data_IF_214382784333
#
_entry.id   IF_214382784333
#
_cell.length_a   1.000
_cell.length_b   1.000
_cell.length_c   1.000
_cell.angle_alpha   90.00
_cell.angle_beta   90.00
_cell.angle_gamma   90.00
#
_symmetry.space_group_name_H-M   'P 1'
#
loop_
_entity.id
_entity.type
_entity.pdbx_description
1 polymer ?
#
# COMPACT_ATOMS: atom_id res chain seq x y z
N UNK A 1 -6.80 -1.62 12.12
CA UNK A 1 -5.95 -2.96 11.52
C UNK A 1 -5.96 -4.07 10.40
N UNK A 2 -7.43 -4.25 10.99
CA UNK A 2 -7.74 -4.93 9.32
C UNK A 2 -8.41 -4.76 8.17
N UNK A 3 -7.82 -3.57 7.94
CA UNK A 3 -7.85 -2.72 6.71
C UNK A 3 -6.02 -2.31 6.13
N UNK A 4 -5.11 -2.84 6.97
CA UNK A 4 -3.85 -2.06 6.88
C UNK A 4 -3.80 -4.10 6.18
N UNK A 5 -4.31 -4.76 6.96
CA UNK A 5 -4.02 -6.25 6.60
C UNK A 5 -4.55 -6.91 5.45
N UNK A 6 -5.98 -6.07 4.65
CA UNK A 6 -6.35 -5.96 3.62
C UNK A 6 -5.24 -5.60 2.69
N UNK A 7 -4.94 -4.22 2.67
CA UNK A 7 -4.21 -3.64 1.79
C UNK A 7 -3.06 -4.45 1.49
N UNK A 8 -2.32 -4.95 2.70
CA UNK A 8 -1.15 -6.05 2.43
C UNK A 8 -0.81 -6.93 1.05
N UNK A 9 -2.23 -7.64 1.34
CA UNK A 9 -2.71 -8.99 0.59
C UNK A 9 -2.63 -7.87 -0.82
N UNK A 10 -3.28 -6.76 -0.74
CA UNK A 10 -3.58 -5.99 -2.21
C UNK A 10 -2.16 -5.51 -3.18
N UNK A 11 -1.38 -5.49 -1.93
CA UNK A 11 0.27 -4.86 -2.43
C UNK A 11 0.73 -6.31 -3.14
N UNK A 12 1.19 -7.20 -2.08
CA UNK A 12 1.56 -8.26 -2.38
C UNK A 12 1.09 -9.42 -3.28
N UNK A 13 -0.37 -9.16 -3.90
CA UNK A 13 -0.78 -9.90 -5.24
C UNK A 13 -0.31 -8.70 -6.17
N UNK A 14 0.07 -7.50 -6.19
CA UNK A 14 0.51 -6.96 -7.15
C UNK A 14 1.25 -7.48 -8.54
N UNK A 15 2.32 -8.25 -8.20
CA UNK A 15 3.55 -9.03 -9.44
C UNK A 15 2.80 -9.86 -9.95
N UNK A 16 1.58 -10.62 -9.11
CA UNK A 16 0.59 -11.64 -9.95
C UNK A 16 -0.07 -10.71 -11.15
N UNK A 17 -0.47 -10.05 -11.04
CA UNK A 17 -1.61 -9.18 -11.94
C UNK A 17 -0.82 -7.74 -12.74
N UNK A 18 0.56 -7.06 -12.50
CA UNK A 18 0.93 -6.43 -13.42
C UNK A 18 1.91 -6.33 -13.08
N UNK A 19 2.60 -6.26 -14.52
CA UNK A 19 4.34 -6.50 -14.92
C UNK A 19 5.13 -5.36 -14.17
N UNK A 20 4.58 -5.01 -13.06
CA UNK A 20 5.44 -3.97 -12.64
C UNK A 20 6.97 -4.47 -11.87
N UNK A 21 8.22 -3.62 -12.15
CA UNK A 21 9.12 -3.93 -11.59
C UNK A 21 9.24 -4.66 -10.29
N UNK A 22 10.23 -5.73 -9.64
CA UNK A 22 10.33 -6.19 -8.34
C UNK A 22 10.20 -5.13 -7.39
N UNK A 23 11.04 -4.06 -7.60
CA UNK A 23 11.27 -3.08 -7.11
C UNK A 23 10.46 -1.78 -6.50
N UNK A 24 9.12 -1.75 -7.28
CA UNK A 24 8.14 -1.17 -7.22
C UNK A 24 7.23 -2.07 -5.82
N UNK A 25 7.20 -3.07 -6.07
CA UNK A 25 6.89 -4.04 -4.79
C UNK A 25 7.23 -3.51 -3.96
N UNK A 26 8.53 -4.14 -3.99
CA UNK A 26 9.21 -3.55 -2.20
C UNK A 26 8.92 -2.54 -1.70
N UNK A 27 9.13 -1.31 -2.63
CA UNK A 27 9.05 -0.10 -2.15
C UNK A 27 7.25 0.10 -1.75
N UNK A 28 6.06 -0.72 -2.27
CA UNK A 28 4.88 -0.18 -1.64
C UNK A 28 4.69 -1.12 -0.29
N UNK A 29 5.92 -2.23 -0.27
CA UNK A 29 5.25 -3.33 0.88
C UNK A 29 6.12 -2.34 2.38
N UNK A 30 7.36 -2.12 2.01
CA UNK A 30 8.13 -0.74 2.88
C UNK A 30 7.27 0.55 3.21
N UNK A 31 6.53 1.15 2.24
CA UNK A 31 5.65 2.21 2.73
C UNK A 31 4.28 1.75 3.59
N UNK A 32 3.91 0.39 3.42
CA UNK A 32 3.32 -0.23 4.10
C UNK A 32 3.38 -0.79 5.34
N UNK A 33 5.00 -1.00 5.68
CA UNK A 33 5.30 -1.50 6.67
C UNK A 33 5.67 -0.02 7.46
N UNK A 34 6.00 1.12 7.13
CA UNK A 34 5.72 2.30 7.96
C UNK A 34 4.66 2.49 8.37
N UNK A 35 3.36 2.57 7.37
CA UNK A 35 2.04 2.74 7.76
C UNK A 35 1.76 1.55 9.21
N UNK A 36 1.89 0.45 9.21
CA UNK A 36 1.51 -0.80 10.24
C UNK A 36 2.59 0.09 11.24
N UNK A 37 3.74 0.63 11.22
CA UNK A 37 4.34 0.76 12.68
C UNK A 37 3.94 1.58 12.98
N UNK A 38 3.39 2.77 12.25
CA UNK A 38 2.61 4.14 12.38
C UNK A 38 0.87 3.78 12.80
N UNK A 39 0.55 3.11 12.60
CA UNK A 39 -0.86 2.21 12.90
C UNK A 39 -0.51 1.89 14.26
N UNK A 40 0.19 1.00 15.12
CA UNK A 40 0.56 0.44 16.02
C UNK A 40 0.99 1.49 17.02
N UNK A 41 1.78 2.32 16.99
CA UNK A 41 1.78 4.06 17.48
C UNK A 41 0.79 4.53 17.91
N UNK A 42 -0.18 5.23 16.84
CA UNK A 42 -1.56 5.55 16.96
C UNK A 42 -2.39 4.61 17.82
N UNK A 43 -2.25 3.49 17.30
CA UNK A 43 -4.21 2.59 18.04
C UNK A 43 -4.59 3.27 19.48
N UNK A 44 -3.31 3.09 20.23
CA UNK A 44 -3.91 4.06 21.90
C UNK A 44 -4.17 5.28 21.73
N UNK A 45 -3.52 6.24 20.95
CA UNK A 45 -3.41 7.98 21.01
C UNK A 45 -4.31 8.60 20.29
N UNK A 46 -4.71 7.73 19.03
CA UNK A 46 -5.27 8.64 18.30
C UNK A 46 -6.19 7.59 17.44
N UNK A 47 -7.22 6.39 17.70
CA UNK A 47 -7.27 5.35 16.88
C UNK A 47 -8.27 5.69 15.79
N UNK A 48 -8.98 6.69 15.42
CA UNK A 48 -9.59 7.29 14.19
C UNK A 48 -8.58 7.39 13.38
N UNK A 49 -7.25 8.24 13.60
CA UNK A 49 -6.08 8.07 12.07
C UNK A 49 -5.72 6.75 11.89
N UNK A 50 -5.89 5.43 12.62
CA UNK A 50 -5.74 4.41 12.35
C UNK A 50 -6.56 3.65 10.72
N UNK A 51 -7.94 4.30 10.80
CA UNK A 51 -8.78 4.23 9.98
C UNK A 51 -8.43 4.38 8.45
N UNK A 52 -7.70 5.76 8.82
CA UNK A 52 -7.35 6.68 7.53
C UNK A 52 -5.58 5.85 7.06
N UNK A 53 -4.77 5.23 7.67
CA UNK A 53 -3.69 5.00 7.21
C UNK A 53 -3.96 3.75 5.72
N UNK A 54 -5.07 3.05 5.72
CA UNK A 54 -5.05 1.62 4.54
C UNK A 54 -5.78 2.46 3.63
N UNK A 55 -6.58 3.29 3.83
CA UNK A 55 -7.12 4.40 2.89
C UNK A 55 -5.90 5.12 2.06
N UNK A 56 -5.26 5.68 2.81
CA UNK A 56 -3.97 6.21 1.79
C UNK A 56 -2.77 5.57 1.32
N UNK A 57 -2.47 4.20 2.14
CA UNK A 57 -1.88 3.50 1.38
C UNK A 57 -2.30 2.69 0.14
N UNK A 58 -3.77 2.55 0.07
CA UNK A 58 -4.69 1.78 -0.68
C UNK A 58 -4.62 2.96 -2.52
N UNK A 59 -5.03 3.90 -2.11
CA UNK A 59 -5.03 5.22 -2.91
C UNK A 59 -3.37 5.26 -3.79
N UNK A 60 -2.93 5.50 -2.47
CA UNK A 60 -1.48 5.67 -3.16
C UNK A 60 -0.56 4.17 -4.05
N UNK A 61 -1.32 3.25 -3.69
CA UNK A 61 -1.14 2.10 -4.58
C UNK A 61 -1.59 1.94 -6.09
N UNK A 62 -3.18 2.56 -5.83
CA UNK A 62 -3.71 2.71 -7.21
C UNK A 62 -2.93 4.16 -8.13
N UNK A 63 -2.53 5.08 -7.53
CA UNK A 63 -2.12 5.99 -8.14
C UNK A 63 -0.91 5.44 -8.82
N UNK A 64 -0.18 4.47 -8.37
CA UNK A 64 1.55 3.62 -8.79
C UNK A 64 1.24 2.69 -9.73
N UNK A 65 -0.04 2.21 -9.69
CA UNK A 65 -0.49 1.34 -10.36
C UNK A 65 -0.74 1.66 -11.73
N UNK A 66 -1.68 3.08 -12.06
CA UNK A 66 -2.60 3.52 -13.06
C UNK A 66 -1.20 4.29 -13.72
N UNK A 67 -0.09 5.40 -12.82
CA UNK A 67 0.64 5.78 -13.14
C UNK A 67 1.55 4.52 -14.20
N UNK A 68 2.25 3.51 -13.88
CA UNK A 68 2.92 2.81 -14.37
C UNK A 68 2.18 2.07 -15.55
N UNK A 69 0.83 1.71 -15.36
CA UNK A 69 0.21 1.59 -16.88
C UNK A 69 0.26 2.71 -17.75
N UNK A 70 0.22 3.87 -17.19
CA UNK A 70 -0.04 5.07 -17.92
C UNK A 70 1.50 5.28 -19.00
N UNK A 71 2.25 5.62 -18.00
CA UNK A 71 3.77 5.51 -18.44
C UNK A 71 4.81 5.12 -18.63
N UNK A 72 4.72 3.76 -17.90
CA UNK A 72 5.71 3.23 -17.96
C UNK A 72 5.79 1.67 -18.63
N UNK A 73 4.02 1.80 -19.83
CA UNK A 73 3.84 0.12 -20.23
C UNK A 73 3.88 -1.25 -19.10
N UNK A 74 3.10 -0.71 -17.92
CA UNK A 74 2.95 -1.97 -17.34
C UNK A 74 1.48 -2.66 -18.06
N UNK A 75 1.18 -3.80 -18.13
CA UNK A 75 0.47 -4.83 -18.78
C UNK A 75 -0.13 -5.80 -17.64
#
# INVERSE_FOLDING_TARGET
MVGLASVFFLLAATPTVVDAPWWVTVAMLLAWAVALGQGCRWFVRRPRAVVVLPVLVAVGWFAVVLAGARWLDWA
#
